data_IF_125556189252
#
_entry.id   IF_125556189252
#
_cell.length_a   1.000
_cell.length_b   1.000
_cell.length_c   1.000
_cell.angle_alpha   90.00
_cell.angle_beta   90.00
_cell.angle_gamma   90.00
#
_symmetry.space_group_name_H-M   'P 1'
#
loop_
_entity.id
_entity.type
_entity.pdbx_description
1 polymer ?
#
# COMPACT_ATOMS: atom_id res chain seq x y z
N UNK A 1 43.15 41.82 49.62
CA UNK A 1 42.42 41.57 48.35
C UNK A 1 42.52 40.02 48.29
N UNK A 2 41.35 39.37 48.63
CA UNK A 2 40.56 38.34 48.60
C UNK A 2 40.21 37.63 47.39
N UNK A 3 40.88 36.99 46.62
CA UNK A 3 40.74 36.51 45.16
C UNK A 3 39.69 35.57 45.12
N UNK A 4 38.20 35.97 44.42
CA UNK A 4 37.16 34.80 44.70
C UNK A 4 37.70 33.20 43.50
N UNK A 5 38.63 32.69 44.64
CA UNK A 5 38.94 31.60 43.93
C UNK A 5 37.40 30.13 43.79
N UNK A 6 36.51 30.21 44.45
CA UNK A 6 35.23 29.73 44.09
C UNK A 6 34.27 29.61 42.64
N UNK A 7 34.81 31.03 42.32
CA UNK A 7 34.08 31.55 40.73
C UNK A 7 34.59 31.05 40.11
N UNK A 8 36.45 30.79 39.75
CA UNK A 8 37.21 30.69 38.74
C UNK A 8 36.67 29.25 38.54
N UNK A 9 37.19 28.08 39.59
CA UNK A 9 36.79 27.01 39.73
C UNK A 9 34.91 26.66 38.64
N UNK A 10 34.80 27.10 39.21
CA UNK A 10 32.99 27.25 38.75
C UNK A 10 32.64 26.90 37.22
N UNK A 11 33.29 28.19 36.69
CA UNK A 11 33.34 28.60 35.10
C UNK A 11 34.42 27.64 34.72
N UNK A 12 35.90 26.91 35.01
CA UNK A 12 36.48 25.61 34.57
C UNK A 12 35.56 24.45 34.27
N UNK A 13 34.48 23.85 35.67
CA UNK A 13 33.93 23.13 35.89
C UNK A 13 32.58 22.91 34.65
N UNK A 14 32.18 24.05 34.28
CA UNK A 14 30.99 24.51 33.14
C UNK A 14 31.95 24.17 32.02
N UNK A 15 32.79 24.74 31.67
CA UNK A 15 33.69 24.71 29.98
C UNK A 15 34.19 23.11 29.81
N UNK A 16 34.54 22.70 31.24
CA UNK A 16 34.62 21.17 30.97
C UNK A 16 33.80 20.27 30.70
N UNK A 17 32.83 20.54 31.59
CA UNK A 17 31.28 19.46 31.18
C UNK A 17 30.90 19.94 29.73
N UNK A 18 31.10 21.43 29.19
CA UNK A 18 30.49 21.75 27.88
C UNK A 18 31.54 20.99 27.11
N UNK A 19 32.52 20.72 27.24
CA UNK A 19 33.56 19.92 26.16
C UNK A 19 33.30 18.41 26.20
N UNK A 20 33.04 17.70 27.38
CA UNK A 20 32.36 16.39 27.43
C UNK A 20 31.01 16.41 26.49
N UNK A 21 29.78 17.46 26.69
CA UNK A 21 29.00 17.08 26.32
C UNK A 21 28.85 17.90 24.61
N UNK A 22 30.07 18.59 23.89
CA UNK A 22 30.39 18.55 22.48
C UNK A 22 31.20 17.30 21.92
N UNK A 23 32.08 16.69 22.67
CA UNK A 23 32.67 15.54 22.53
C UNK A 23 32.38 14.39 22.37
N UNK A 24 31.10 13.73 23.25
CA UNK A 24 30.54 12.57 23.44
C UNK A 24 29.98 12.09 21.82
N UNK A 25 30.67 10.99 21.75
CA UNK A 25 30.79 9.62 20.53
C UNK A 25 29.28 10.36 20.17
N UNK A 26 27.78 10.42 21.14
CA UNK A 26 26.12 10.25 20.73
C UNK A 26 26.48 11.77 19.82
N UNK A 27 26.64 12.58 20.07
CA UNK A 27 26.50 14.01 20.23
C UNK A 27 27.24 14.30 18.82
N UNK A 28 28.81 13.82 17.89
CA UNK A 28 28.96 13.94 17.24
C UNK A 28 28.68 13.24 15.98
N UNK A 29 27.52 12.47 16.31
CA UNK A 29 27.27 11.13 15.22
C UNK A 29 26.02 11.92 14.98
N UNK A 30 25.07 12.64 16.23
CA UNK A 30 23.86 13.07 16.34
C UNK A 30 24.03 14.92 15.31
N UNK A 31 25.14 15.44 15.70
CA UNK A 31 25.35 16.57 14.50
C UNK A 31 26.57 16.19 13.68
N UNK A 32 26.79 15.06 13.39
CA UNK A 32 27.64 15.05 12.05
C UNK A 32 25.92 14.21 11.02
N UNK A 33 24.99 13.55 11.36
CA UNK A 33 23.99 13.48 10.85
C UNK A 33 22.72 14.59 10.84
N UNK A 34 22.84 15.17 11.36
CA UNK A 34 21.85 17.13 11.13
C UNK A 34 22.46 17.75 10.47
N UNK A 35 24.41 17.78 10.48
CA UNK A 35 24.81 18.14 9.10
C UNK A 35 24.64 17.97 8.04
N UNK A 36 24.61 16.53 7.47
CA UNK A 36 24.28 15.49 6.38
C UNK A 36 23.15 16.03 6.28
N UNK A 37 22.14 16.08 7.16
CA UNK A 37 20.22 16.99 6.34
C UNK A 37 21.02 18.35 6.27
N UNK A 38 21.54 19.10 6.71
CA UNK A 38 21.53 20.37 5.83
C UNK A 38 22.16 20.42 4.95
N UNK A 39 22.96 19.78 4.47
CA UNK A 39 24.40 19.74 3.32
C UNK A 39 23.29 19.19 2.54
N UNK A 40 22.71 18.06 2.62
CA UNK A 40 22.04 17.23 2.01
C UNK A 40 20.91 18.04 0.92
N UNK A 41 20.17 18.67 2.22
CA UNK A 41 19.15 19.35 1.85
C UNK A 41 18.98 20.35 0.78
N UNK A 42 20.56 21.47 1.65
CA UNK A 42 20.99 22.61 0.45
C UNK A 42 21.35 22.50 -1.19
N UNK A 43 21.50 20.98 -1.49
CA UNK A 43 22.14 20.81 -2.97
C UNK A 43 20.59 20.50 -3.79
N UNK A 44 19.72 20.24 -3.12
CA UNK A 44 18.30 19.80 -3.77
C UNK A 44 17.03 20.95 -3.42
N UNK A 45 17.19 22.04 -2.44
CA UNK A 45 16.44 22.76 -2.32
C UNK A 45 15.44 23.97 -3.95
N UNK A 46 16.30 23.51 -5.39
CA UNK A 46 15.43 23.51 -6.39
C UNK A 46 14.96 22.54 -7.06
N UNK A 47 14.89 21.53 -7.03
CA UNK A 47 14.22 20.45 -8.03
C UNK A 47 12.85 20.27 -6.90
N UNK A 48 11.78 20.58 -7.32
CA UNK A 48 10.34 19.66 -6.70
C UNK A 48 10.22 18.01 -6.61
N UNK A 49 11.05 16.97 -6.74
CA UNK A 49 10.88 16.07 -6.54
C UNK A 49 11.23 15.53 -5.11
N UNK A 50 10.34 14.67 -4.68
CA UNK A 50 10.16 14.10 -3.48
C UNK A 50 12.42 13.44 -2.92
N UNK A 51 13.13 13.88 -1.88
CA UNK A 51 14.01 13.14 -1.79
C UNK A 51 14.13 11.71 -1.68
N UNK A 52 13.07 11.35 -1.37
CA UNK A 52 12.95 10.00 -0.71
C UNK A 52 12.70 8.81 -1.87
N UNK A 53 12.91 9.52 -3.02
CA UNK A 53 12.58 8.91 -4.62
C UNK A 53 13.95 9.07 -5.63
N UNK A 54 14.62 9.97 -5.18
CA UNK A 54 16.30 9.91 -5.75
C UNK A 54 17.02 8.59 -5.56
N UNK A 55 18.10 8.04 -6.24
CA UNK A 55 18.94 7.05 -6.36
C UNK A 55 19.99 7.92 -5.13
N UNK A 56 19.96 9.27 -4.92
CA UNK A 56 20.99 9.75 -4.02
C UNK A 56 20.45 9.30 -2.74
N UNK A 57 19.71 8.68 -2.20
CA UNK A 57 19.12 8.03 -1.20
C UNK A 57 20.69 6.69 -0.67
N UNK A 58 20.71 6.16 -1.82
CA UNK A 58 22.49 5.40 -1.52
C UNK A 58 23.95 6.33 -1.20
N UNK A 59 23.63 7.42 -1.84
CA UNK A 59 24.79 8.02 -1.67
C UNK A 59 25.40 8.09 -0.26
N UNK A 60 26.98 7.53 -0.25
CA UNK A 60 27.45 7.57 1.02
C UNK A 60 27.57 6.27 1.68
N UNK A 61 26.38 5.36 0.87
CA UNK A 61 26.70 4.04 1.52
C UNK A 61 27.67 2.99 0.73
N UNK A 62 27.93 2.03 0.90
CA UNK A 62 28.29 0.72 0.85
C UNK A 62 28.00 0.34 -0.66
N UNK A 63 26.34 0.53 -0.82
CA UNK A 63 25.42 0.18 -2.31
C UNK A 63 25.46 1.26 -3.02
N UNK A 64 26.55 2.18 -2.88
CA UNK A 64 26.40 3.57 -3.84
C UNK A 64 26.90 3.13 -5.36
N UNK A 65 27.99 2.09 -5.54
CA UNK A 65 28.15 1.47 -6.73
C UNK A 65 27.27 0.58 -7.37
N UNK A 66 26.32 -0.29 -6.69
CA UNK A 66 25.32 -1.33 -6.98
C UNK A 66 24.05 -0.01 -7.20
N UNK A 67 24.35 0.78 -6.89
CA UNK A 67 22.85 1.97 -6.55
C UNK A 67 23.14 2.64 -8.41
N UNK A 68 24.01 2.85 -8.60
CA UNK A 68 24.33 3.41 -10.05
C UNK A 68 24.04 2.95 -11.35
N UNK A 69 24.56 1.22 -11.04
CA UNK A 69 24.56 0.01 -11.66
C UNK A 69 23.15 0.03 -11.93
N UNK A 70 22.21 0.19 -10.77
CA UNK A 70 20.78 -0.81 -10.87
C UNK A 70 19.87 0.53 -11.44
N UNK A 71 20.19 2.21 -11.25
CA UNK A 71 19.81 2.75 -12.20
C UNK A 71 19.98 3.26 -13.92
N UNK A 72 21.02 2.77 -13.99
CA UNK A 72 21.49 2.81 -15.36
C UNK A 72 21.19 1.39 -16.31
N UNK A 73 20.70 0.31 -15.49
CA UNK A 73 20.13 -1.14 -15.90
C UNK A 73 21.33 -1.63 -16.46
N UNK A 74 22.97 -1.72 -15.80
CA UNK A 74 23.99 -2.45 -16.02
C UNK A 74 23.96 -3.88 -15.58
N UNK A 75 23.27 -4.54 -16.08
CA UNK A 75 23.12 -5.51 -16.03
C UNK A 75 24.39 -6.71 -15.51
N UNK A 76 25.32 -6.63 -16.36
CA UNK A 76 27.10 -7.35 -16.36
C UNK A 76 27.58 -6.81 -15.07
N UNK A 77 27.25 -5.17 -14.41
CA UNK A 77 28.09 -4.56 -13.25
C UNK A 77 27.26 -4.96 -12.31
N UNK A 78 25.93 -5.31 -12.23
CA UNK A 78 24.70 -5.63 -11.36
C UNK A 78 25.42 -7.34 -10.76
N UNK A 79 25.71 -7.93 -11.71
CA UNK A 79 26.36 -9.14 -12.08
C UNK A 79 27.24 -9.30 -10.86
N UNK A 80 28.43 -8.51 -11.33
CA UNK A 80 29.74 -8.70 -11.30
C UNK A 80 29.47 -8.04 -9.46
N UNK A 81 28.89 -7.02 -8.98
CA UNK A 81 28.98 -6.64 -8.14
C UNK A 81 28.22 -7.13 -6.75
N UNK A 82 26.93 -8.03 -6.95
CA UNK A 82 26.37 -9.11 -6.53
C UNK A 82 26.95 -10.41 -6.42
N UNK A 83 28.43 -10.91 -7.14
CA UNK A 83 28.91 -11.71 -7.14
C UNK A 83 29.87 -11.42 -5.80
N UNK A 84 31.08 -10.14 -5.90
CA UNK A 84 31.72 -9.80 -5.24
C UNK A 84 31.13 -9.13 -4.01
N UNK A 85 29.84 -9.07 -3.55
CA UNK A 85 29.25 -8.51 -2.17
C UNK A 85 28.12 -9.24 -2.34
N UNK A 86 27.77 -9.94 -1.88
CA UNK A 86 26.27 -10.85 -1.46
C UNK A 86 25.84 -10.31 -0.30
N UNK A 87 26.73 -9.86 0.55
CA UNK A 87 25.89 -8.66 1.45
C UNK A 87 24.88 -7.83 1.13
N UNK A 88 25.14 -6.81 -0.02
CA UNK A 88 24.96 -6.07 -0.88
C UNK A 88 23.09 -6.08 -1.15
N UNK A 89 23.11 -7.34 -1.60
CA UNK A 89 21.88 -7.25 -2.79
C UNK A 89 20.67 -6.91 -1.53
N UNK A 90 20.43 -6.94 -0.28
CA UNK A 90 19.44 -7.02 0.72
C UNK A 90 19.64 -5.70 1.28
N UNK A 91 20.73 -5.14 1.18
CA UNK A 91 21.26 -3.91 2.05
C UNK A 91 20.09 -2.57 1.92
N UNK A 92 19.71 -2.33 2.96
CA UNK A 92 18.56 -1.59 3.70
C UNK A 92 19.02 -0.14 3.60
N UNK A 93 18.70 1.39 2.99
CA UNK A 93 19.84 2.57 2.98
C UNK A 93 19.32 3.08 4.47
N UNK A 94 20.23 4.01 5.04
CA UNK A 94 19.57 4.24 6.22
C UNK A 94 18.95 4.90 6.61
N UNK A 95 18.53 5.77 6.19
CA UNK A 95 17.35 6.85 5.83
C UNK A 95 15.62 6.37 5.76
N UNK A 96 15.70 6.00 4.93
CA UNK A 96 14.61 5.00 4.81
C UNK A 96 14.29 3.69 4.73
N UNK A 97 15.37 3.14 4.81
CA UNK A 97 15.33 1.63 4.83
C UNK A 97 15.30 0.91 3.23
N UNK A 98 14.98 1.68 2.07
CA UNK A 98 14.75 1.24 0.70
C UNK A 98 15.61 0.52 0.66
N UNK A 99 15.57 -0.94 0.11
CA UNK A 99 16.23 -1.76 -0.72
C UNK A 99 16.35 -1.39 -2.00
N UNK A 100 17.25 -1.68 -3.14
CA UNK A 100 17.78 -1.61 -3.98
C UNK A 100 16.75 -2.29 -5.03
N UNK A 101 16.35 -3.17 -4.96
CA UNK A 101 14.77 -4.06 -5.41
C UNK A 101 13.50 -2.91 -5.27
N UNK A 102 13.39 -2.78 -4.00
CA UNK A 102 12.43 -1.81 -4.13
C UNK A 102 12.77 -0.38 -4.61
N UNK A 103 13.71 0.15 -5.14
CA UNK A 103 13.58 1.37 -5.84
C UNK A 103 13.90 0.94 -7.12
N UNK A 104 14.33 0.00 -7.57
CA UNK A 104 14.21 -0.06 -9.09
C UNK A 104 12.78 -0.32 -9.74
N UNK A 105 11.66 -0.83 -8.46
CA UNK A 105 10.36 -1.01 -8.74
C UNK A 105 9.90 0.27 -8.95
N UNK A 106 9.75 1.05 -8.21
CA UNK A 106 9.72 2.49 -7.61
C UNK A 106 10.14 3.29 -8.86
N UNK A 107 11.07 2.91 -9.48
CA UNK A 107 11.87 3.88 -10.73
C UNK A 107 11.65 3.22 -12.07
N UNK A 108 10.48 2.00 -12.02
CA UNK A 108 10.67 1.63 -13.61
C UNK A 108 11.73 0.61 -14.34
N UNK A 109 12.81 0.52 -13.22
CA UNK A 109 14.12 -0.26 -13.55
C UNK A 109 13.95 -2.05 -13.73
N UNK A 110 12.81 -2.35 -14.91
CA UNK A 110 12.84 -3.64 -14.91
C UNK A 110 13.74 -4.74 -15.09
N UNK A 111 14.57 -4.59 -16.01
CA UNK A 111 15.88 -5.54 -15.95
C UNK A 111 16.62 -5.37 -14.94
N UNK A 112 16.71 -4.44 -13.82
CA UNK A 112 17.45 -4.18 -12.64
C UNK A 112 17.00 -5.11 -11.46
N UNK A 113 15.27 -4.72 -11.37
CA UNK A 113 14.51 -5.60 -10.56
C UNK A 113 15.02 -7.16 -10.90
N UNK A 114 14.38 -7.36 -12.25
CA UNK A 114 14.95 -9.25 -12.24
C UNK A 114 15.91 -9.57 -12.13
N UNK A 115 16.95 -8.75 -12.36
CA UNK A 115 18.35 -9.43 -12.05
C UNK A 115 18.58 -9.62 -10.52
N UNK A 116 18.19 -8.46 -9.84
CA UNK A 116 18.50 -8.51 -8.34
C UNK A 116 17.81 -9.72 -7.64
N UNK A 117 16.53 -9.74 -8.47
CA UNK A 117 15.92 -11.09 -7.63
C UNK A 117 16.56 -12.36 -7.91
N UNK A 118 17.00 -12.30 -9.35
CA UNK A 118 17.79 -13.45 -10.11
C UNK A 118 19.10 -13.67 -8.96
N UNK A 119 19.51 -13.16 -8.45
CA UNK A 119 20.75 -12.58 -7.43
C UNK A 119 20.45 -12.81 -5.95
N UNK A 120 19.13 -13.12 -5.73
CA UNK A 120 18.62 -13.58 -4.24
C UNK A 120 18.13 -12.16 -3.72
N UNK A 121 17.95 -11.26 -4.08
CA UNK A 121 17.33 -10.19 -3.41
C UNK A 121 15.84 -10.66 -3.02
N UNK A 122 15.47 -10.14 -1.75
CA UNK A 122 14.45 -11.08 -1.13
C UNK A 122 13.08 -10.07 -1.26
N UNK A 123 12.40 -10.40 -1.83
CA UNK A 123 11.50 -9.50 -2.58
C UNK A 123 10.33 -8.91 -1.37
N UNK A 124 10.16 -9.71 -0.03
CA UNK A 124 9.47 -9.23 1.59
C UNK A 124 9.90 -7.97 2.07
N UNK A 125 11.61 -7.41 1.52
CA UNK A 125 12.01 -6.61 2.15
C UNK A 125 11.02 -5.09 2.49
N UNK A 126 10.99 -4.64 3.81
CA UNK A 126 10.14 -4.07 3.86
C UNK A 126 10.60 -2.49 3.80
N UNK A 127 10.02 -1.32 3.07
CA UNK A 127 10.60 -0.23 3.61
C UNK A 127 10.09 0.75 4.39
N UNK A 128 11.00 1.02 5.38
CA UNK A 128 10.80 1.32 6.61
C UNK A 128 10.02 2.66 6.53
N UNK A 129 10.49 3.45 5.52
CA UNK A 129 9.52 4.86 5.73
C UNK A 129 8.13 4.78 5.54
N UNK A 130 7.54 4.06 4.24
CA UNK A 130 6.45 3.87 4.24
C UNK A 130 5.89 2.12 4.99
N UNK A 131 6.82 1.29 5.35
CA UNK A 131 5.92 0.22 5.71
C UNK A 131 5.43 -0.77 4.89
N UNK A 132 5.99 -0.74 3.50
CA UNK A 132 5.55 -1.66 2.29
C UNK A 132 6.37 -2.39 1.65
N UNK A 133 6.27 -3.41 1.69
CA UNK A 133 6.87 -4.66 0.53
C UNK A 133 6.62 -4.08 -0.76
N UNK A 134 8.34 -4.59 -1.46
CA UNK A 134 8.00 -4.67 -3.04
C UNK A 134 6.59 -4.66 -4.09
N UNK A 135 6.18 -6.00 -3.50
CA UNK A 135 5.03 -6.12 -3.65
C UNK A 135 3.81 -5.01 -3.95
N UNK A 136 3.48 -4.61 -2.57
CA UNK A 136 2.62 -3.29 -2.25
C UNK A 136 3.07 -2.07 -3.24
N UNK A 137 3.96 -2.05 -3.75
CA UNK A 137 4.64 -0.50 -4.40
C UNK A 137 4.54 -1.21 -6.08
N UNK A 138 4.20 -2.40 -6.27
CA UNK A 138 4.01 -3.12 -7.69
C UNK A 138 2.79 -3.06 -8.27
N UNK A 139 2.33 -3.16 -7.03
CA UNK A 139 0.65 -3.13 -7.01
C UNK A 139 0.15 -1.96 -7.37
N UNK A 140 0.52 -1.10 -6.32
CA UNK A 140 -0.24 0.14 -6.24
C UNK A 140 -0.15 1.58 -7.15
N UNK A 141 0.42 2.75 -6.86
CA UNK A 141 0.78 3.96 -7.36
C UNK A 141 2.36 3.94 -7.12
N UNK A 142 3.26 4.00 -8.63
CA UNK A 142 5.38 4.26 -8.16
C UNK A 142 5.33 5.56 -8.28
N UNK A 143 6.72 5.64 -8.16
CA UNK A 143 6.93 7.11 -7.94
C UNK A 143 7.22 7.90 -9.33
N UNK A 144 6.09 9.21 -9.23
CA UNK A 144 6.22 10.04 -10.33
C UNK A 144 5.66 9.95 -11.07
N UNK A 145 4.58 8.82 -11.22
CA UNK A 145 3.80 8.47 -12.70
C UNK A 145 2.39 9.16 -12.21
N UNK A 146 2.32 9.94 -13.56
CA UNK A 146 1.03 10.80 -13.99
C UNK A 146 0.09 9.85 -14.51
N UNK A 147 0.39 9.09 -15.09
CA UNK A 147 -0.39 7.91 -15.89
C UNK A 147 0.36 5.90 -15.65
N UNK A 148 -0.20 5.43 -14.66
CA UNK A 148 0.20 4.61 -14.25
C UNK A 148 -0.59 3.32 -15.30
N UNK A 149 0.74 3.15 -16.30
CA UNK A 149 0.25 1.72 -17.08
C UNK A 149 0.16 0.08 -16.35
N UNK A 150 -1.30 -0.15 -16.31
CA UNK A 150 -2.03 -1.30 -15.46
C UNK A 150 -1.08 -2.69 -16.02
N UNK A 151 -0.77 -2.44 -17.25
CA UNK A 151 0.37 -3.80 -17.86
C UNK A 151 1.90 -3.73 -17.26
N UNK A 152 2.34 -2.45 -16.76
CA UNK A 152 3.61 -2.24 -15.88
C UNK A 152 2.93 -2.99 -14.65
N UNK A 153 2.09 -2.95 -13.84
CA UNK A 153 2.04 -3.19 -12.69
C UNK A 153 1.73 -5.08 -12.55
N UNK A 154 0.95 -4.83 -13.92
CA UNK A 154 0.84 -6.79 -13.99
C UNK A 154 2.01 -7.31 -13.80
N UNK A 155 3.38 -6.76 -14.64
CA UNK A 155 4.38 -7.06 -15.11
C UNK A 155 5.58 -7.45 -13.96
N UNK A 156 5.14 -6.61 -12.68
CA UNK A 156 6.29 -6.39 -12.15
C UNK A 156 5.12 -7.58 -10.61
N UNK A 157 4.43 -7.67 -10.47
CA UNK A 157 3.59 -8.29 -9.78
C UNK A 157 4.10 -9.90 -10.45
N UNK A 158 3.82 -10.27 -11.31
CA UNK A 158 4.17 -11.40 -11.55
C UNK A 158 5.72 -11.88 -11.72
N UNK A 159 6.73 -10.60 -11.84
CA UNK A 159 8.13 -10.93 -11.40
C UNK A 159 7.80 -11.10 -9.95
N UNK A 160 7.42 -10.22 -8.91
CA UNK A 160 7.76 -10.59 -7.50
C UNK A 160 7.46 -11.83 -6.93
N UNK A 161 5.71 -12.08 -7.73
CA UNK A 161 5.31 -13.21 -7.06
C UNK A 161 6.32 -14.64 -7.60
N UNK A 162 6.51 -14.45 -8.64
CA UNK A 162 7.90 -15.63 -9.21
C UNK A 162 8.85 -16.00 -8.57
N UNK A 163 9.36 -14.78 -7.59
CA UNK A 163 10.41 -14.82 -6.55
C UNK A 163 10.13 -14.92 -5.32
N UNK A 164 8.72 -15.30 -5.17
CA UNK A 164 8.63 -15.54 -3.88
C UNK A 164 8.21 -14.59 -2.96
N UNK A 165 7.55 -13.42 -3.76
CA UNK A 165 7.07 -12.57 -2.81
C UNK A 165 5.70 -12.88 -2.16
N UNK A 166 5.85 -12.66 -0.99
CA UNK A 166 4.31 -13.04 0.43
C UNK A 166 2.93 -11.59 -0.31
N UNK A 167 1.97 -12.25 -0.85
CA UNK A 167 0.55 -11.47 -0.43
C UNK A 167 0.47 -11.19 0.34
N UNK A 168 0.57 -11.65 1.29
CA UNK A 168 0.02 -11.56 3.07
C UNK A 168 0.29 -10.58 3.83
N UNK A 169 1.82 -10.23 3.77
CA UNK A 169 2.20 -8.97 4.45
C UNK A 169 1.41 -7.73 4.24
N UNK A 170 0.82 -7.43 5.60
CA UNK A 170 0.13 -6.10 5.67
C UNK A 170 1.02 -5.09 5.59
N UNK A 171 0.23 -4.03 4.70
CA UNK A 171 0.43 -2.50 4.99
C UNK A 171 0.23 -2.14 6.06
N UNK A 172 1.03 -1.70 6.97
CA UNK A 172 0.85 -0.74 8.55
C UNK A 172 1.08 0.61 8.51
N UNK A 173 0.29 1.50 7.71
CA UNK A 173 0.48 2.53 7.43
C UNK A 173 0.04 3.76 8.54
N UNK A 174 0.22 4.91 8.87
CA UNK A 174 0.26 5.55 9.87
C UNK A 174 -1.43 5.45 10.10
N UNK A 175 -2.77 4.93 9.58
CA UNK A 175 -4.09 4.89 9.75
C UNK A 175 -4.40 3.42 11.07
N UNK A 176 -3.02 2.84 10.61
CA UNK A 176 -3.38 1.76 12.06
C UNK A 176 -4.55 0.47 11.18
N UNK A 177 -4.79 1.06 9.81
CA UNK A 177 -5.45 -0.31 9.08
C UNK A 177 -5.04 -1.27 8.22
N UNK A 178 -5.02 -2.51 8.52
CA UNK A 178 -3.61 -3.68 7.79
C UNK A 178 -4.45 -3.65 6.54
N UNK A 179 -3.84 -3.10 5.54
CA UNK A 179 -3.98 -2.96 4.24
C UNK A 179 -3.46 -4.38 3.46
N UNK A 180 -3.88 -5.51 2.86
CA UNK A 180 -3.71 -5.95 2.03
C UNK A 180 -3.39 -5.52 0.85
N UNK A 181 -2.51 -6.39 0.13
CA UNK A 181 -1.76 -6.17 -1.05
C UNK A 181 -3.49 -6.69 -2.33
N UNK A 182 -3.95 -7.71 -1.75
CA UNK A 182 -5.22 -7.62 -2.63
C UNK A 182 -6.00 -6.53 -2.93
N UNK A 183 -6.37 -6.27 -1.63
CA UNK A 183 -7.56 -4.56 -1.50
C UNK A 183 -6.36 -3.84 -2.04
N UNK A 184 -5.13 -3.30 -1.82
CA UNK A 184 -4.30 -2.64 -3.13
C UNK A 184 -5.01 -2.32 -4.29
N UNK A 185 -4.88 -4.06 -5.00
CA UNK A 185 -5.12 -4.01 -6.40
C UNK A 185 -6.50 -3.26 -6.74
N UNK A 186 -7.72 -3.68 -5.49
CA UNK A 186 -8.89 -2.95 -5.85
C UNK A 186 -9.20 -1.67 -5.59
N UNK A 187 -8.19 -0.75 -5.26
CA UNK A 187 -7.99 0.70 -5.01
C UNK A 187 -7.65 1.44 -6.41
N UNK A 188 -6.53 0.56 -6.59
CA UNK A 188 -5.76 0.83 -8.08
C UNK A 188 -6.70 0.50 -9.20
N UNK A 189 -7.91 0.28 -9.05
CA UNK A 189 -8.72 -0.17 -10.26
C UNK A 189 -9.59 -1.18 -10.69
N UNK A 190 -10.36 -2.02 -11.84
CA UNK A 190 -11.10 -2.88 -12.09
C UNK A 190 -10.11 -3.80 -12.08
N UNK A 191 -8.96 -3.84 -12.10
CA UNK A 191 -8.19 -5.11 -12.97
C UNK A 191 -8.55 -6.23 -12.18
N UNK A 192 -9.24 -7.13 -12.80
CA UNK A 192 -9.56 -8.94 -12.79
C UNK A 192 -8.57 -9.40 -12.71
N UNK A 193 -7.16 -9.27 -13.52
CA UNK A 193 -6.50 -9.80 -13.98
C UNK A 193 -5.43 -10.12 -12.76
N UNK A 194 -5.14 -8.63 -11.89
CA UNK A 194 -4.55 -8.54 -11.01
C UNK A 194 -4.72 -9.05 -9.57
N UNK A 195 -6.21 -9.48 -9.69
CA UNK A 195 -6.68 -9.92 -8.17
C UNK A 195 -6.44 -11.54 -8.28
N UNK A 196 -6.52 -11.57 -9.84
CA UNK A 196 -6.55 -13.40 -10.14
C UNK A 196 -5.49 -13.46 -9.97
N UNK A 197 -4.43 -12.75 -10.56
CA UNK A 197 -2.71 -13.46 -10.06
C UNK A 197 -2.47 -13.43 -8.82
N UNK A 198 -2.75 -12.06 -8.12
CA UNK A 198 -2.21 -12.69 -6.79
C UNK A 198 -3.07 -13.61 -5.91
N UNK A 199 -4.34 -14.16 -5.72
CA UNK A 199 -4.97 -15.03 -5.54
C UNK A 199 -4.41 -16.27 -5.59
N UNK A 200 -4.23 -16.58 -7.27
CA UNK A 200 -3.18 -17.70 -7.81
C UNK A 200 -2.20 -17.96 -6.99
N UNK A 201 -1.09 -17.03 -6.39
CA UNK A 201 -0.13 -16.69 -5.57
C UNK A 201 -0.30 -16.94 -4.55
N UNK A 202 -1.88 -17.39 -3.54
CA UNK A 202 -1.84 -17.56 -2.36
C UNK A 202 -1.96 -16.29 -1.30
N UNK A 203 -2.57 -15.29 -2.00
CA UNK A 203 -3.50 -14.04 -1.40
C UNK A 203 -4.17 -14.45 -0.56
N UNK A 204 -4.58 -14.00 0.76
CA UNK A 204 -5.73 -14.31 1.84
C UNK A 204 -7.22 -14.02 1.34
N UNK A 205 -8.23 -14.50 0.45
CA UNK A 205 -9.38 -13.62 -0.09
C UNK A 205 -10.33 -13.02 1.45
N UNK A 206 -9.70 -14.01 2.58
CA UNK A 206 -10.85 -13.53 3.43
C UNK A 206 -9.66 -12.90 4.79
N UNK A 207 -8.75 -12.08 4.05
CA UNK A 207 -8.04 -11.22 5.05
C UNK A 207 -8.55 -9.87 4.83
N UNK A 208 -8.87 -9.38 6.64
CA UNK A 208 -9.57 -8.00 7.37
C UNK A 208 -8.60 -7.17 7.19
N UNK A 209 -8.96 -5.94 7.28
CA UNK A 209 -8.49 -4.81 8.14
C UNK A 209 -9.53 -4.55 9.65
N UNK A 210 -8.48 -4.19 10.52
CA UNK A 210 -9.41 -3.73 11.89
C UNK A 210 -10.72 -3.47 11.69
N UNK A 211 -11.18 -2.76 10.48
CA UNK A 211 -12.61 -2.27 10.35
C UNK A 211 -13.53 -3.15 10.14
N UNK A 212 -12.74 -4.67 9.92
CA UNK A 212 -13.76 -5.92 9.40
C UNK A 212 -13.86 -5.94 7.81
N UNK A 213 -13.31 -4.63 7.23
CA UNK A 213 -13.13 -4.70 5.69
C UNK A 213 -12.44 -5.96 4.67
N UNK A 214 -12.94 -6.74 3.99
CA UNK A 214 -12.42 -7.77 3.37
C UNK A 214 -12.19 -7.11 2.16
N UNK A 215 -11.59 -8.38 0.89
CA UNK A 215 -11.53 -7.58 -0.28
C UNK A 215 -12.79 -7.69 -1.00
N UNK A 216 -13.71 -8.49 -0.83
CA UNK A 216 -15.02 -8.28 -1.77
C UNK A 216 -15.78 -7.38 -0.94
N UNK A 217 -16.05 -7.31 0.19
CA UNK A 217 -16.41 -5.90 1.08
C UNK A 217 -16.45 -4.80 -0.07
N UNK A 218 -14.92 -4.30 -0.11
CA UNK A 218 -14.42 -3.03 -0.61
C UNK A 218 -14.99 -3.32 -1.69
N UNK A 219 -14.89 -4.54 -2.88
CA UNK A 219 -14.92 -4.42 -4.12
C UNK A 219 -16.36 -4.08 -4.68
N UNK A 220 -17.34 -4.38 -3.33
CA UNK A 220 -18.44 -4.26 -3.93
C UNK A 220 -19.08 -2.50 -3.21
N UNK A 221 -18.28 -1.98 -1.82
CA UNK A 221 -18.05 -0.45 -2.07
C UNK A 221 -17.76 0.43 -2.99
N UNK A 222 -16.63 0.12 -3.53
CA UNK A 222 -15.91 1.06 -4.79
C UNK A 222 -16.50 0.66 -5.89
N UNK A 223 -17.50 -0.51 -5.91
CA UNK A 223 -18.28 -0.62 -7.45
C UNK A 223 -17.58 -1.04 -8.57
N UNK A 224 -16.57 -2.24 -7.78
CA UNK A 224 -15.91 -2.87 -8.78
C UNK A 224 -16.20 -4.04 -9.26
N UNK A 225 -17.61 -3.99 -10.15
CA UNK A 225 -18.76 -5.43 -10.55
C UNK A 225 -18.13 -6.12 -11.01
N UNK A 226 -17.07 -6.50 -11.51
CA UNK A 226 -16.05 -8.21 -12.20
C UNK A 226 -15.47 -8.32 -10.93
N UNK A 227 -14.86 -7.33 -10.28
CA UNK A 227 -13.71 -8.23 -9.29
C UNK A 227 -14.84 -8.42 -8.30
N UNK A 228 -15.90 -7.68 -8.08
CA UNK A 228 -16.76 -8.56 -6.63
C UNK A 228 -17.86 -9.50 -7.13
N UNK A 229 -18.34 -9.90 -8.56
CA UNK A 229 -18.34 -10.81 -8.78
C UNK A 229 -17.29 -12.35 -8.98
N UNK A 230 -16.28 -11.94 -9.39
CA UNK A 230 -15.23 -12.58 -9.49
C UNK A 230 -14.81 -13.31 -7.90
N UNK A 231 -14.70 -12.44 -6.86
CA UNK A 231 -14.23 -12.62 -5.54
C UNK A 231 -15.44 -13.29 -4.44
N UNK A 232 -16.76 -13.27 -5.09
CA UNK A 232 -18.01 -13.76 -4.53
C UNK A 232 -18.49 -14.86 -4.66
N UNK A 233 -18.45 -15.01 -6.08
CA UNK A 233 -19.25 -16.23 -7.19
C UNK A 233 -18.58 -17.34 -7.54
N UNK A 234 -17.02 -17.02 -7.96
CA UNK A 234 -15.69 -17.63 -8.30
C UNK A 234 -15.20 -18.26 -7.30
N UNK A 235 -14.30 -17.09 -6.33
CA UNK A 235 -13.42 -17.75 -5.51
C UNK A 235 -14.39 -17.86 -3.72
N UNK A 236 -15.89 -17.74 -4.08
CA UNK A 236 -16.39 -17.62 -2.53
C UNK A 236 -16.11 -17.27 -1.37
N UNK A 237 -15.62 -15.56 -1.54
CA UNK A 237 -15.08 -15.13 -0.91
C UNK A 237 -16.56 -15.04 0.21
N UNK A 238 -15.77 -15.08 1.81
CA UNK A 238 -16.73 -14.97 3.13
C UNK A 238 -17.42 -13.07 3.17
N UNK A 239 -19.06 -13.47 3.07
CA UNK A 239 -19.54 -12.04 2.84
C UNK A 239 -21.03 -12.07 4.08
N UNK A 240 -20.55 -12.75 4.93
CA UNK A 240 -21.16 -13.05 6.27
C UNK A 240 -21.08 -11.89 7.19
N UNK A 241 -19.66 -11.43 7.46
CA UNK A 241 -18.78 -10.61 8.82
C UNK A 241 -19.15 -9.18 8.19
N UNK A 242 -19.84 -8.33 9.23
CA UNK A 242 -19.37 -6.94 8.95
C UNK A 242 -18.60 -6.24 8.81
N UNK A 243 -18.16 -5.09 7.86
CA UNK A 243 -17.61 -4.12 8.00
C UNK A 243 -18.29 -2.95 8.68
N UNK A 244 -17.01 -2.42 9.03
CA UNK A 244 -17.32 -0.40 9.42
C UNK A 244 -17.12 0.00 8.43
N UNK A 245 -18.01 1.35 8.31
CA UNK A 245 -17.91 1.94 6.54
C UNK A 245 -16.74 3.47 7.73
N UNK A 246 -15.76 3.55 6.65
CA UNK A 246 -14.33 4.82 7.13
C UNK A 246 -15.18 5.58 6.09
N UNK A 247 -15.65 5.87 5.61
CA UNK A 247 -16.22 6.91 4.53
C UNK A 247 -17.29 7.85 5.23
N UNK A 248 -18.30 7.48 6.46
CA UNK A 248 -18.84 8.03 6.67
C UNK A 248 -18.26 8.58 8.32
N UNK A 249 -17.36 8.42 8.19
CA UNK A 249 -16.67 9.42 9.16
C UNK A 249 -15.94 10.05 9.74
N UNK A 250 -16.27 11.25 9.32
CA UNK A 250 -15.45 12.56 9.06
C UNK A 250 -14.93 12.70 10.28
N UNK A 251 -15.57 12.83 11.36
CA UNK A 251 -14.12 12.65 12.44
C UNK A 251 -12.98 11.99 13.24
N UNK A 252 -12.49 11.26 12.44
CA UNK A 252 -10.95 10.33 12.52
C UNK A 252 -11.09 9.84 14.34
N UNK A 253 -12.38 9.68 15.14
CA UNK A 253 -12.72 9.47 16.23
C UNK A 253 -13.70 8.05 16.51
N UNK A 254 -13.09 6.78 15.78
CA UNK A 254 -13.62 5.43 15.54
C UNK A 254 -15.23 5.61 15.76
N UNK A 255 -16.07 5.93 15.33
CA UNK A 255 -17.30 5.72 15.50
C UNK A 255 -17.62 3.75 15.16
N UNK A 256 -17.38 3.33 15.20
CA UNK A 256 -17.32 1.94 15.38
C UNK A 256 -18.89 1.23 15.65
N UNK A 257 -19.54 1.71 15.56
CA UNK A 257 -20.97 1.87 16.18
C UNK A 257 -21.91 1.18 14.96
N UNK A 258 -22.35 1.42 13.45
CA UNK A 258 -22.83 0.97 13.01
C UNK A 258 -22.28 -0.03 11.86
N UNK A 259 -22.13 -1.15 12.20
CA UNK A 259 -22.28 -2.54 11.45
C UNK A 259 -22.83 -2.12 10.17
N UNK A 260 -21.89 -2.56 9.32
CA UNK A 260 -22.65 -2.36 7.61
C UNK A 260 -22.24 -3.68 7.27
N UNK A 261 -23.08 -5.06 6.80
CA UNK A 261 -22.94 -6.17 6.04
C UNK A 261 -22.74 -5.94 4.72
N UNK A 262 -22.04 -6.60 3.83
CA UNK A 262 -22.32 -6.39 1.95
C UNK A 262 -23.48 -6.77 1.93
N UNK A 263 -24.78 -7.42 2.28
CA UNK A 263 -25.78 -7.30 1.86
C UNK A 263 -26.70 -5.80 1.78
N UNK A 264 -26.15 -5.10 2.96
CA UNK A 264 -26.01 -3.80 2.67
C UNK A 264 -25.76 -2.95 1.56
N UNK A 265 -24.95 -2.98 1.23
CA UNK A 265 -23.84 -2.38 -0.02
C UNK A 265 -24.72 -2.79 -1.18
N UNK A 266 -24.93 -4.10 -1.63
CA UNK A 266 -25.50 -5.00 -2.43
C UNK A 266 -27.51 -4.09 -2.44
N UNK A 267 -28.00 -3.56 -1.51
CA UNK A 267 -29.26 -3.50 -1.60
C UNK A 267 -29.11 -1.79 -1.49
N UNK A 268 -27.93 -1.10 -1.84
CA UNK A 268 -27.52 0.16 -1.76
C UNK A 268 -27.89 0.68 -3.37
N UNK A 269 -28.17 2.15 -3.89
CA UNK A 269 -28.53 2.83 -4.88
C UNK A 269 -27.39 2.48 -5.97
N UNK A 270 -26.12 2.60 -5.65
CA UNK A 270 -25.14 1.85 -6.48
C UNK A 270 -25.67 0.84 -7.24
N UNK A 271 -25.96 0.38 -6.64
CA UNK A 271 -26.40 -1.43 -7.25
C UNK A 271 -27.54 -1.48 -7.81
N UNK A 272 -28.33 -0.41 -7.98
CA UNK A 272 -29.42 -0.46 -9.14
C UNK A 272 -29.31 -0.39 -10.59
N UNK A 273 -29.41 -1.27 -11.75
CA UNK A 273 -29.35 -1.84 -13.11
C UNK A 273 -30.70 -1.67 -13.90
N UNK A 274 -30.72 -1.25 -14.94
CA UNK A 274 -32.01 -1.84 -16.11
C UNK A 274 -31.64 -3.29 -16.14
N UNK A 275 -32.55 -4.03 -15.85
CA UNK A 275 -33.42 -5.50 -15.74
C UNK A 275 -32.81 -6.30 -16.67
N UNK A 276 -32.09 -5.74 -18.11
CA UNK A 276 -31.37 -6.54 -19.34
C UNK A 276 -29.91 -6.58 -19.27
N UNK A 277 -29.38 -5.45 -17.97
CA UNK A 277 -27.78 -5.36 -17.93
C UNK A 277 -26.97 -6.30 -17.79
N UNK A 278 -25.69 -6.19 -18.30
CA UNK A 278 -24.89 -7.24 -18.25
C UNK A 278 -24.49 -7.14 -16.43
N UNK A 279 -24.66 -5.87 -15.33
CA UNK A 279 -24.54 -5.58 -14.37
C UNK A 279 -25.57 -5.86 -13.69
N UNK A 280 -27.12 -6.32 -13.96
CA UNK A 280 -27.88 -6.86 -13.14
C UNK A 280 -27.70 -8.33 -12.84
N UNK A 281 -27.11 -8.72 -14.58
CA UNK A 281 -27.00 -10.52 -14.19
C UNK A 281 -25.96 -10.84 -13.04
N UNK A 282 -24.73 -10.18 -13.08
CA UNK A 282 -23.62 -9.84 -12.22
C UNK A 282 -23.96 -10.16 -10.79
N UNK A 283 -24.74 -8.96 -10.50
CA UNK A 283 -25.90 -9.07 -8.75
C UNK A 283 -26.29 -9.89 -8.77
N UNK A 284 -27.63 -10.21 -9.66
CA UNK A 284 -28.31 -11.89 -9.52
C UNK A 284 -27.28 -13.10 -9.06
N UNK A 285 -25.99 -13.34 -9.39
CA UNK A 285 -25.08 -14.11 -9.60
C UNK A 285 -24.53 -14.61 -7.84
N UNK A 286 -24.20 -12.90 -7.81
CA UNK A 286 -24.24 -12.22 -6.14
C UNK A 286 -24.92 -12.74 -4.98
N UNK A 287 -26.25 -12.25 -5.71
CA UNK A 287 -27.25 -12.68 -4.41
C UNK A 287 -27.68 -14.35 -4.36
N UNK A 288 -27.38 -14.90 -5.49
CA UNK A 288 -27.17 -16.45 -5.74
C UNK A 288 -26.59 -17.27 -4.41
N UNK A 289 -25.23 -16.34 -4.53
CA UNK A 289 -24.13 -17.12 -3.63
C UNK A 289 -24.26 -16.47 -2.57
N UNK A 290 -25.00 -14.78 -1.79
CA UNK A 290 -24.75 -14.76 -0.72
C UNK A 290 -26.49 -15.89 -0.09
N UNK A 291 -27.35 -15.87 -0.87
CA UNK A 291 -28.31 -17.15 -0.31
C UNK A 291 -27.59 -18.30 -0.27
N UNK A 292 -26.89 -18.85 -0.94
CA UNK A 292 -25.83 -20.30 -0.67
C UNK A 292 -24.90 -20.07 0.77
N UNK A 293 -24.54 -18.91 0.75
CA UNK A 293 -24.00 -18.39 2.51
C UNK A 293 -24.73 -17.84 3.77
N UNK A 294 -26.08 -18.28 3.43
CA UNK A 294 -27.20 -17.94 4.01
C UNK A 294 -27.45 -16.51 4.65
N UNK A 295 -27.58 -15.91 3.49
CA UNK A 295 -27.60 -14.24 3.51
C UNK A 295 -28.75 -14.01 2.99
N UNK A 296 -29.91 -13.45 3.56
CA UNK A 296 -31.13 -13.29 3.11
C UNK A 296 -30.79 -11.69 2.01
N UNK A 297 -30.87 -11.78 0.83
CA UNK A 297 -30.83 -10.33 0.26
C UNK A 297 -32.36 -9.81 0.43
N UNK A 298 -33.16 -10.58 0.16
CA UNK A 298 -34.49 -10.08 0.10
C UNK A 298 -35.07 -9.87 1.53
N UNK A 299 -34.84 -10.29 2.50
CA UNK A 299 -35.03 -10.07 4.30
C UNK A 299 -34.32 -8.91 3.99
N UNK A 300 -33.66 -8.12 3.81
CA UNK A 300 -32.92 -7.13 3.79
C UNK A 300 -33.09 -5.92 3.55
N UNK A 301 -34.19 -4.95 4.37
CA UNK A 301 -34.64 -3.31 3.71
C UNK A 301 -34.06 -2.89 3.33
N UNK A 302 -35.03 -2.48 1.53
CA UNK A 302 -34.64 -1.07 1.38
C UNK A 302 -34.71 0.27 1.83
N UNK A 303 -34.02 1.61 1.58
CA UNK A 303 -33.71 2.70 2.27
C UNK A 303 -34.79 3.56 1.79
N UNK A 304 -35.19 4.95 2.15
CA UNK A 304 -36.34 5.48 0.98
C UNK A 304 -35.30 6.15 0.22
N UNK A 305 -34.01 6.54 0.35
CA UNK A 305 -33.56 7.02 -0.61
C UNK A 305 -32.95 5.93 -2.08
N UNK A 306 -32.92 4.75 -1.33
CA UNK A 306 -32.80 3.64 -2.94
C UNK A 306 -34.38 3.54 -3.49
N UNK A 307 -35.53 3.77 -2.71
CA UNK A 307 -36.75 3.41 -3.44
C UNK A 307 -36.98 5.35 -3.77
N UNK A 308 -36.25 5.99 -3.31
CA UNK A 308 -36.79 7.35 -4.02
C UNK A 308 -35.55 7.05 -5.55
N UNK A 309 -34.72 6.61 -5.83
CA UNK A 309 -34.08 6.82 -7.01
C UNK A 309 -34.45 5.48 -7.74
N UNK A 310 -34.85 4.86 -7.69
CA UNK A 310 -35.22 3.65 -8.57
C UNK A 310 -37.17 4.59 -8.99
N UNK A 311 -37.31 5.20 -8.25
CA UNK A 311 -38.53 5.61 -9.01
C UNK A 311 -38.06 7.20 -9.77
N UNK A 312 -36.87 7.70 -9.59
CA UNK A 312 -36.16 8.77 -10.02
C UNK A 312 -36.05 8.15 -11.67
N UNK A 313 -35.44 7.30 -11.22
CA UNK A 313 -34.33 6.98 -12.23
C UNK A 313 -35.26 5.48 -13.36
N UNK A 314 -35.73 5.52 -13.14
CA UNK A 314 -36.98 4.32 -13.84
C UNK A 314 -38.63 4.57 -13.53
N UNK A 315 -39.18 5.95 -13.99
CA UNK A 315 -40.65 6.30 -13.49
C UNK A 315 -41.37 5.03 -14.75
N UNK A 316 -41.20 4.71 -15.34
CA UNK A 316 -42.03 3.88 -16.27
C UNK A 316 -42.20 2.52 -15.51
N UNK A 317 -41.11 1.72 -14.73
CA UNK A 317 -41.09 0.46 -14.82
C UNK A 317 -40.93 0.29 -13.36
N UNK A 318 -40.99 1.27 -12.44
CA UNK A 318 -40.13 1.47 -11.21
C UNK A 318 -40.62 0.34 -10.17
N UNK A 319 -41.70 0.26 -10.27
CA UNK A 319 -42.73 -1.13 -9.72
C UNK A 319 -42.38 -2.27 -9.54
N UNK A 320 -41.90 -2.60 -11.23
CA UNK A 320 -41.37 -4.18 -11.50
C UNK A 320 -39.57 -4.02 -10.78
N UNK A 321 -39.17 -2.95 -11.11
CA UNK A 321 -37.55 -2.37 -10.37
C UNK A 321 -37.61 -2.64 -8.93
N UNK A 322 -38.68 -2.19 -8.17
CA UNK A 322 -38.46 -2.36 -7.06
C UNK A 322 -38.54 -3.76 -6.23
N UNK A 323 -39.61 -4.76 -7.25
CA UNK A 323 -40.46 -6.21 -6.91
C UNK A 323 -39.05 -6.50 -6.60
N UNK A 324 -38.04 -6.56 -8.27
CA UNK A 324 -36.49 -6.93 -8.74
C UNK A 324 -35.51 -6.84 -7.41
N UNK A 325 -35.43 -5.48 -7.14
CA UNK A 325 -34.53 -5.16 -6.53
C UNK A 325 -34.37 -5.35 -5.36
#
# INVERSE_FOLDING_TARGET
MKYNTPKITFILLCLFICFIIIFNPVTIYTVGWLSVKILGSMGNLFTSTDPSISINIFKDTPAWELAKAVNSQNIKKIKQICSEHKELINYREPLYGTSLLYWAIGSSKYNSAEILLKNGADPNLIRRASNTTPLHLAVGKRWGDKNIDVNENIKYTELLLKYGADPNIPYLGESYDDITVLMNAIFAGDSKLLVELLINNGADINARQNTGTTAASLALQLKRYTVAHYLIVECHADITEACYDPMMDNNLYISRQKKVYPVNILRDYCWVFPLDSKEYKLKQDIITEFKRQGVDYYATPISDSVRYHIKYTYPDNYEEMLEKF
#
